data_IF_388419040711
#
_entry.id   IF_388419040711
#
_cell.length_a   1.000
_cell.length_b   1.000
_cell.length_c   1.000
_cell.angle_alpha   90.00
_cell.angle_beta   90.00
_cell.angle_gamma   90.00
#
_symmetry.space_group_name_H-M   'P 1'
#
loop_
_entity.id
_entity.type
_entity.pdbx_description
1 polymer ?
#
# COMPACT_ATOMS: atom_id res chain seq x y z
N UNK A 1 10.33 20.02 5.62
CA UNK A 1 9.37 18.67 5.61
C UNK A 1 9.55 18.20 4.48
N UNK A 2 9.69 16.74 4.89
CA UNK A 2 10.56 15.88 3.33
C UNK A 2 9.05 14.87 2.91
N UNK A 3 8.97 14.86 1.53
CA UNK A 3 7.64 14.22 1.30
C UNK A 3 7.84 13.16 0.51
N UNK A 4 7.50 11.84 0.70
CA UNK A 4 8.23 10.75 -0.24
C UNK A 4 8.40 10.72 -1.39
N UNK A 5 8.30 11.65 -2.13
CA UNK A 5 8.68 12.30 -3.33
C UNK A 5 10.57 12.24 -3.38
N UNK A 6 10.48 13.25 -2.37
CA UNK A 6 11.91 13.83 -1.85
C UNK A 6 12.89 12.72 -1.87
N UNK A 7 12.43 11.83 -0.42
CA UNK A 7 12.96 10.68 0.07
C UNK A 7 12.90 9.49 -1.15
N UNK A 8 12.20 9.30 -1.87
CA UNK A 8 12.41 8.55 -2.96
C UNK A 8 13.60 8.99 -4.21
N UNK A 9 13.88 10.63 -4.30
CA UNK A 9 14.71 10.64 -4.81
C UNK A 9 16.09 10.99 -4.20
N UNK A 10 15.93 10.74 -3.20
CA UNK A 10 17.17 11.14 -2.33
C UNK A 10 17.85 9.85 -2.10
N UNK A 11 16.56 9.16 -2.11
CA UNK A 11 17.08 7.08 -1.82
C UNK A 11 17.60 6.88 -2.87
N UNK A 12 17.56 7.08 -4.33
CA UNK A 12 17.92 6.91 -5.62
C UNK A 12 19.65 7.11 -6.00
N UNK A 13 19.61 8.55 -5.07
CA UNK A 13 20.95 9.36 -5.04
C UNK A 13 21.92 8.73 -4.22
N UNK A 14 21.43 8.05 -3.30
CA UNK A 14 22.34 7.14 -2.19
C UNK A 14 22.39 5.71 -2.59
N UNK A 15 21.34 5.04 -3.25
CA UNK A 15 21.54 4.07 -3.96
C UNK A 15 23.29 3.89 -5.11
N UNK A 16 22.93 5.26 -5.36
CA UNK A 16 23.92 5.11 -6.84
C UNK A 16 25.05 5.54 -6.28
N UNK A 17 25.80 5.81 -5.10
CA UNK A 17 26.79 5.53 -4.51
C UNK A 17 27.16 4.42 -3.55
N UNK A 18 26.76 2.71 -4.00
CA UNK A 18 26.92 2.11 -3.56
C UNK A 18 27.26 1.33 -4.32
N UNK A 19 28.09 0.00 -4.24
CA UNK A 19 28.71 -1.01 -4.95
C UNK A 19 27.31 -1.57 -6.30
N UNK A 20 28.01 -2.40 -7.02
CA UNK A 20 27.02 -2.93 -8.18
C UNK A 20 26.91 -4.57 -7.63
N UNK A 21 26.63 -4.57 -6.56
CA UNK A 21 26.14 -6.01 -5.47
C UNK A 21 24.33 -6.51 -6.18
N UNK A 22 24.83 -7.73 -5.75
CA UNK A 22 23.09 -8.03 -6.47
C UNK A 22 22.31 -7.47 -5.35
N UNK A 23 22.72 -7.44 -3.93
CA UNK A 23 21.97 -6.67 -3.09
C UNK A 23 21.64 -5.11 -3.44
N UNK A 24 22.33 -4.50 -4.12
CA UNK A 24 22.25 -3.45 -4.45
C UNK A 24 20.98 -3.41 -5.39
N UNK A 25 21.17 -4.26 -6.56
CA UNK A 25 20.17 -4.32 -7.51
C UNK A 25 18.81 -4.67 -7.11
N UNK A 26 18.59 -5.27 -5.88
CA UNK A 26 17.40 -5.71 -5.13
C UNK A 26 17.17 -4.54 -4.42
N UNK A 27 17.42 -3.52 -4.15
CA UNK A 27 17.20 -2.37 -3.31
C UNK A 27 17.10 -1.62 -4.58
N UNK A 28 17.35 -1.17 -5.53
CA UNK A 28 16.84 -0.58 -6.84
C UNK A 28 15.58 -1.11 -7.38
N UNK A 29 15.44 -2.48 -7.44
CA UNK A 29 14.39 -3.00 -8.27
C UNK A 29 13.17 -2.56 -7.00
N UNK A 30 13.35 -3.11 -5.93
CA UNK A 30 12.34 -2.54 -4.66
C UNK A 30 11.87 -0.68 -4.98
N UNK A 31 12.52 0.07 -5.01
CA UNK A 31 12.43 1.55 -5.49
C UNK A 31 11.88 1.59 -6.55
N UNK A 32 11.88 1.32 -7.31
CA UNK A 32 11.34 1.14 -9.07
C UNK A 32 9.61 0.75 -8.33
N UNK A 33 9.76 -0.27 -7.73
CA UNK A 33 8.42 -1.17 -7.58
C UNK A 33 7.39 0.11 -6.68
N UNK A 34 8.41 0.77 -5.83
CA UNK A 34 7.87 1.29 -4.90
C UNK A 34 7.18 3.36 -5.75
N UNK A 35 8.40 3.83 -6.81
CA UNK A 35 8.08 4.85 -7.80
C UNK A 35 6.65 4.25 -8.57
N UNK A 36 6.87 2.75 -8.86
CA UNK A 36 5.32 2.80 -9.57
C UNK A 36 4.38 2.68 -9.07
N UNK A 37 4.28 2.28 -7.93
CA UNK A 37 3.00 2.35 -7.08
C UNK A 37 2.52 3.69 -6.74
N UNK A 38 3.69 4.71 -6.58
CA UNK A 38 3.11 6.48 -6.35
C UNK A 38 2.71 6.41 -7.45
N UNK A 39 3.45 6.20 -8.66
CA UNK A 39 2.31 6.55 -10.19
C UNK A 39 1.83 6.59 -10.26
N UNK A 40 1.16 5.16 -10.23
CA UNK A 40 -0.27 4.56 -10.81
C UNK A 40 -1.22 5.16 -9.66
N UNK A 41 -0.68 5.77 -8.32
CA UNK A 41 -1.50 6.25 -7.00
C UNK A 41 -2.54 7.06 -7.59
N UNK A 42 -4.26 6.95 -7.03
CA UNK A 42 -5.53 7.30 -7.02
C UNK A 42 -5.05 8.70 -6.24
N UNK A 43 -4.92 10.06 -7.20
CA UNK A 43 -4.72 11.07 -6.38
C UNK A 43 -6.00 11.40 -6.44
N UNK A 44 -7.21 10.78 -5.96
CA UNK A 44 -8.72 11.18 -6.44
C UNK A 44 -8.78 11.68 -5.27
N UNK A 45 -9.16 12.93 -4.25
CA UNK A 45 -9.46 13.52 -3.20
C UNK A 45 -10.91 14.53 -3.52
N UNK A 46 -11.75 14.33 -4.39
CA UNK A 46 -12.99 15.08 -4.76
C UNK A 46 -12.40 16.08 -5.80
N UNK A 47 -11.43 16.47 -6.36
CA UNK A 47 -10.64 18.01 -6.82
C UNK A 47 -9.70 17.17 -8.32
N UNK A 48 -10.62 17.50 -9.32
CA UNK A 48 -9.74 16.71 -10.22
C UNK A 48 -8.64 17.77 -11.25
N UNK A 49 -8.79 19.35 -10.79
CA UNK A 49 -7.50 20.21 -11.15
C UNK A 49 -6.34 19.99 -10.30
N UNK A 50 -6.78 19.73 -8.84
CA UNK A 50 -5.44 19.27 -7.78
C UNK A 50 -4.95 17.64 -8.20
N UNK A 51 -5.86 16.71 -8.72
CA UNK A 51 -5.63 15.59 -9.12
C UNK A 51 -4.10 15.77 -10.38
N UNK A 52 -4.48 16.75 -11.15
CA UNK A 52 -4.02 16.70 -12.44
C UNK A 52 -2.62 17.60 -12.60
N UNK A 53 -2.42 18.72 -11.70
CA UNK A 53 -1.69 19.63 -11.07
C UNK A 53 -0.24 18.46 -10.18
N UNK A 54 -0.99 17.68 -9.18
CA UNK A 54 0.01 16.55 -8.37
C UNK A 54 0.36 16.10 -9.42
N UNK A 55 -0.33 15.01 -10.24
CA UNK A 55 0.67 14.04 -11.57
C UNK A 55 1.68 14.62 -12.70
N UNK A 56 0.83 16.20 -13.08
CA UNK A 56 1.92 17.02 -13.37
C UNK A 56 3.48 17.51 -12.99
N UNK A 57 2.82 17.83 -11.27
CA UNK A 57 4.26 19.10 -10.88
C UNK A 57 4.98 17.91 -9.74
N UNK A 58 4.28 16.55 -9.65
CA UNK A 58 4.95 15.93 -8.26
C UNK A 58 6.66 15.88 -8.07
N UNK A 59 7.01 15.54 -9.28
CA UNK A 59 8.55 15.11 -10.12
C UNK A 59 9.39 16.34 -9.84
N UNK A 60 8.62 17.73 -10.05
CA UNK A 60 9.06 19.06 -10.37
C UNK A 60 9.23 19.89 -9.12
N UNK A 61 10.62 20.41 -9.42
CA UNK A 61 10.78 21.67 -8.51
C UNK A 61 10.05 22.36 -7.92
N UNK A 62 9.35 22.37 -6.88
CA UNK A 62 8.03 23.53 -6.63
C UNK A 62 7.85 24.58 -7.31
N UNK A 63 9.13 25.63 -7.66
CA UNK A 63 9.11 26.74 -8.14
C UNK A 63 8.77 26.65 -9.86
N UNK A 64 8.90 25.51 -10.15
CA UNK A 64 7.52 25.00 -11.64
C UNK A 64 6.64 25.26 -11.40
N UNK A 65 5.94 24.20 -10.32
CA UNK A 65 4.51 24.03 -10.15
C UNK A 65 4.48 25.33 -10.15
N UNK A 66 4.58 25.98 -8.70
CA UNK A 66 4.22 27.62 -8.51
C UNK A 66 4.45 28.68 -9.86
N UNK A 67 5.17 28.91 -10.93
CA UNK A 67 5.26 29.43 -12.15
C UNK A 67 4.34 29.10 -13.20
N UNK A 68 4.22 27.80 -13.19
CA UNK A 68 2.68 27.22 -13.93
C UNK A 68 1.62 27.40 -13.55
N UNK A 69 0.85 27.11 -12.36
CA UNK A 69 0.13 27.38 -11.45
C UNK A 69 -0.57 28.75 -10.95
N UNK A 70 0.58 29.62 -10.52
CA UNK A 70 0.32 31.09 -9.51
C UNK A 70 0.09 30.69 -8.20
N UNK A 71 0.23 29.19 -7.85
CA UNK A 71 -0.10 29.21 -6.19
C UNK A 71 0.96 29.42 -5.20
N UNK A 72 0.71 29.80 -4.54
CA UNK A 72 2.39 30.14 -3.63
C UNK A 72 3.33 28.90 -3.31
N UNK A 73 4.00 28.82 -3.16
CA UNK A 73 4.98 28.48 -2.67
C UNK A 73 5.05 26.82 -1.48
N UNK A 74 4.07 27.69 -0.30
CA UNK A 74 3.54 27.34 0.56
C UNK A 74 1.70 26.33 0.71
N UNK A 75 1.05 26.50 -0.80
CA UNK A 75 0.46 26.11 -0.97
C UNK A 75 0.51 24.60 -1.63
N UNK A 76 1.68 25.03 -2.76
CA UNK A 76 2.31 23.69 -3.64
C UNK A 76 2.84 22.54 -2.41
N UNK A 77 3.62 22.88 -1.29
CA UNK A 77 4.16 22.06 -0.40
C UNK A 77 3.06 21.39 0.50
N UNK A 78 2.01 22.46 0.57
CA UNK A 78 0.75 21.49 1.50
C UNK A 78 0.16 20.73 1.11
N UNK A 79 0.12 20.78 -0.69
CA UNK A 79 -0.73 19.15 -1.53
C UNK A 79 0.17 18.05 -1.38
N UNK A 80 2.01 18.52 -1.75
CA UNK A 80 2.59 17.85 -1.87
C UNK A 80 2.80 16.95 -0.28
N UNK A 81 2.23 17.56 0.59
CA UNK A 81 2.62 16.80 1.71
C UNK A 81 1.37 15.96 2.15
N UNK A 82 -0.30 16.36 1.93
CA UNK A 82 -1.14 15.48 1.93
C UNK A 82 -1.13 14.14 1.09
N UNK A 83 -0.92 14.63 -0.23
CA UNK A 83 -0.30 13.06 -1.07
C UNK A 83 0.46 12.59 -0.56
N UNK A 84 1.70 13.07 0.00
CA UNK A 84 2.90 12.19 0.77
C UNK A 84 1.88 11.44 2.11
N UNK A 85 1.05 11.66 3.03
CA UNK A 85 0.55 11.53 3.89
C UNK A 85 -0.41 10.31 3.28
N UNK A 86 -0.73 10.23 2.65
CA UNK A 86 -2.15 9.24 2.07
C UNK A 86 -1.41 8.24 1.11
N UNK A 87 -0.27 8.48 0.68
CA UNK A 87 0.80 7.24 -0.04
C UNK A 87 0.99 6.42 1.53
N UNK A 88 2.08 7.29 2.55
CA UNK A 88 2.55 6.63 3.73
C UNK A 88 0.98 5.81 4.74
N UNK A 89 -0.27 6.43 4.90
CA UNK A 89 -1.34 5.93 4.87
C UNK A 89 -1.15 4.35 4.92
N UNK A 90 -1.00 4.34 3.00
CA UNK A 90 -1.23 2.78 2.78
C UNK A 90 -0.24 2.30 2.74
N UNK A 91 1.01 2.70 2.65
CA UNK A 91 2.06 1.36 2.38
C UNK A 91 2.66 2.08 3.76
N UNK A 92 2.37 2.85 4.34
CA UNK A 92 3.54 2.93 5.76
C UNK A 92 4.94 4.17 5.92
N UNK A 93 5.22 4.42 6.95
CA UNK A 93 6.31 5.37 6.85
C UNK A 93 7.53 4.92 6.98
N UNK A 94 7.93 3.91 7.41
CA UNK A 94 9.43 3.33 6.98
C UNK A 94 10.02 2.65 5.55
N UNK A 95 8.89 2.31 4.54
CA UNK A 95 8.75 1.63 3.65
C UNK A 95 10.43 2.28 2.45
N UNK A 96 10.64 3.22 2.74
CA UNK A 96 12.04 3.95 1.81
C UNK A 96 13.42 3.80 2.95
N UNK A 97 13.20 3.56 4.24
CA UNK A 97 14.34 3.62 5.01
C UNK A 97 14.67 2.14 5.21
N UNK A 98 13.44 1.13 5.04
CA UNK A 98 13.78 -0.49 5.31
C UNK A 98 14.36 -0.97 3.68
N UNK A 99 14.04 0.16 2.42
CA UNK A 99 14.73 -0.47 1.49
C UNK A 99 16.14 0.14 1.24
N UNK A 100 16.38 0.94 2.23
CA UNK A 100 17.54 1.65 2.06
C UNK A 100 19.08 0.66 3.05
N UNK A 101 18.16 0.63 4.14
CA UNK A 101 18.88 0.90 5.62
C UNK A 101 18.71 -0.72 5.93
N UNK A 102 17.44 -1.44 5.79
CA UNK A 102 16.86 -2.59 6.35
C UNK A 102 17.52 -3.89 5.62
N UNK A 103 17.49 -5.04 6.26
CA UNK A 103 18.17 -6.05 5.79
C UNK A 103 17.13 -6.95 4.62
N UNK A 104 17.82 -7.94 3.78
CA UNK A 104 17.33 -7.99 2.34
C UNK A 104 16.02 -8.40 2.65
N UNK A 105 15.79 -9.33 3.94
CA UNK A 105 14.28 -9.56 4.01
C UNK A 105 13.41 -8.65 4.24
N UNK A 106 13.64 -7.39 4.66
CA UNK A 106 12.86 -6.39 5.26
C UNK A 106 12.90 -6.00 3.18
N UNK A 107 13.98 -5.93 2.54
CA UNK A 107 13.64 -5.94 1.44
C UNK A 107 12.59 -6.46 0.18
N UNK A 108 12.29 -7.40 0.61
CA UNK A 108 11.89 -8.33 -0.08
C UNK A 108 10.28 -8.44 0.38
N UNK A 109 10.43 -7.92 1.87
CA UNK A 109 8.59 -8.21 2.35
C UNK A 109 8.14 -6.27 1.66
N UNK A 110 8.73 -5.46 1.82
CA UNK A 110 8.49 -4.30 1.39
C UNK A 110 8.04 -4.31 -0.26
N UNK A 111 8.91 -5.26 -0.89
CA UNK A 111 8.24 -5.73 -2.65
C UNK A 111 7.03 -6.39 -2.61
N UNK A 112 6.65 -7.15 -1.83
CA UNK A 112 5.86 -8.01 -1.27
C UNK A 112 4.39 -7.14 -1.09
N UNK A 113 4.69 -5.93 0.18
CA UNK A 113 3.78 -5.29 0.33
C UNK A 113 3.10 -3.95 -0.98
N UNK A 114 3.99 -3.70 -1.58
CA UNK A 114 4.37 -2.94 -2.72
C UNK A 114 3.35 -3.47 -3.69
N UNK A 115 3.52 -4.63 -4.13
CA UNK A 115 2.73 -5.44 -5.09
C UNK A 115 1.18 -5.57 -4.84
N UNK A 116 1.34 -6.32 -2.88
CA UNK A 116 -0.18 -6.70 -2.59
C UNK A 116 -0.74 -5.09 -2.63
N UNK A 117 -0.60 -4.11 -1.99
CA UNK A 117 -0.92 -2.74 -2.19
C UNK A 117 -1.60 -2.36 -3.71
N UNK A 118 -0.48 -2.43 -4.68
CA UNK A 118 -1.52 -2.01 -6.20
C UNK A 118 -2.73 -3.31 -6.31
N UNK A 119 -2.86 -4.02 -6.17
CA UNK A 119 -3.89 -5.15 -6.24
C UNK A 119 -5.17 -4.51 -5.37
N UNK A 120 -4.49 -4.56 -4.12
CA UNK A 120 -5.76 -3.87 -3.55
C UNK A 120 -6.39 -2.75 -3.31
N UNK A 121 -5.54 -1.37 -3.71
CA UNK A 121 -6.36 -0.44 -4.14
C UNK A 121 -7.95 -0.70 -5.53
N UNK A 122 -7.51 -1.32 -6.07
CA UNK A 122 -9.06 -1.82 -6.92
C UNK A 122 -10.53 -2.29 -6.26
N UNK A 123 -9.28 -2.69 -4.69
CA UNK A 123 -10.54 -3.39 -4.09
C UNK A 123 -10.98 -2.46 -2.98
N UNK A 124 -10.29 -1.69 -2.06
CA UNK A 124 -10.58 -0.70 -1.11
C UNK A 124 -12.22 -0.44 -1.93
N UNK A 125 -12.44 0.22 -2.72
CA UNK A 125 -13.07 0.45 -3.27
C UNK A 125 -14.64 -0.44 -3.10
N UNK A 126 -14.73 -2.09 -3.17
CA UNK A 126 -15.16 -2.81 -3.05
C UNK A 126 -15.33 -3.85 -2.70
N UNK A 127 -14.39 -4.11 -1.72
CA UNK A 127 -14.14 -5.22 -0.50
C UNK A 127 -14.90 -5.34 0.31
N UNK A 128 -16.21 -5.68 0.98
CA UNK A 128 -16.53 -6.06 2.14
C UNK A 128 -15.41 -6.68 2.94
N UNK A 129 -15.65 -5.67 3.73
CA UNK A 129 -14.94 -5.82 5.42
C UNK A 129 -14.92 -7.05 5.97
N UNK A 130 -15.80 -7.48 5.64
CA UNK A 130 -16.20 -8.68 6.67
C UNK A 130 -15.57 -9.61 5.82
N UNK A 131 -15.26 -9.82 4.76
CA UNK A 131 -14.22 -10.79 3.87
C UNK A 131 -13.20 -11.34 4.63
N UNK A 132 -12.62 -9.86 4.87
CA UNK A 132 -10.54 -9.58 5.09
C UNK A 132 -10.90 -10.35 6.96
N UNK A 133 -11.89 -10.07 7.53
CA UNK A 133 -12.48 -10.46 8.96
C UNK A 133 -12.37 -11.80 9.17
N UNK A 134 -13.01 -12.63 8.11
CA UNK A 134 -13.21 -14.35 7.95
C UNK A 134 -11.48 -14.74 8.11
N UNK A 135 -11.14 -14.02 6.84
CA UNK A 135 -9.88 -14.29 6.25
C UNK A 135 -9.09 -14.31 7.45
N UNK A 136 -8.78 -13.57 8.14
CA UNK A 136 -7.94 -12.81 9.29
C UNK A 136 -8.20 -13.29 10.88
N UNK A 137 -8.53 -14.84 10.59
CA UNK A 137 -8.71 -15.48 11.56
C UNK A 137 -7.24 -16.74 11.39
N UNK A 138 -7.54 -17.04 9.76
CA UNK A 138 -6.49 -18.28 9.48
C UNK A 138 -5.24 -17.93 9.93
N UNK A 139 -4.23 -18.90 10.43
CA UNK A 139 -2.82 -18.54 10.94
C UNK A 139 -1.87 -18.59 9.75
N UNK A 140 -1.31 -17.73 9.37
CA UNK A 140 -0.40 -18.07 8.22
C UNK A 140 0.95 -18.39 8.64
N UNK A 141 1.90 -19.77 8.37
CA UNK A 141 3.27 -20.19 8.79
C UNK A 141 4.01 -20.20 7.80
N UNK A 142 3.69 -19.72 7.05
CA UNK A 142 4.30 -19.19 5.45
C UNK A 142 4.73 -18.18 4.57
N UNK A 143 6.13 -17.96 4.58
CA UNK A 143 6.15 -16.97 3.42
C UNK A 143 5.73 -17.18 1.88
N UNK A 144 5.46 -16.47 1.33
CA UNK A 144 5.38 -16.83 -0.60
C UNK A 144 5.86 -15.54 -0.84
N UNK A 145 6.52 -16.23 -1.94
CA UNK A 145 6.87 -15.51 -3.44
C UNK A 145 5.43 -14.92 -3.75
N UNK A 146 5.86 -13.88 -4.54
CA UNK A 146 4.50 -13.35 -5.41
C UNK A 146 4.16 -13.81 -6.51
N UNK A 147 5.16 -14.63 -7.01
CA UNK A 147 4.91 -15.32 -8.36
C UNK A 147 3.89 -16.41 -7.76
N UNK A 148 3.65 -17.41 -6.43
CA UNK A 148 3.24 -18.09 -6.44
C UNK A 148 1.71 -17.36 -5.54
N UNK A 149 1.33 -16.31 -5.74
CA UNK A 149 0.07 -15.78 -5.36
C UNK A 149 -0.77 -15.37 -6.29
N UNK A 150 -0.52 -15.52 -7.47
CA UNK A 150 -0.79 -14.60 -8.75
C UNK A 150 -2.68 -15.21 -9.12
N UNK A 151 -3.27 -16.21 -8.28
CA UNK A 151 -4.65 -16.09 -8.74
C UNK A 151 -5.47 -15.78 -7.36
N UNK A 152 -5.00 -15.54 -6.31
CA UNK A 152 -5.49 -14.67 -5.19
C UNK A 152 -4.83 -13.07 -5.12
N UNK A 153 -3.75 -12.59 -6.36
CA UNK A 153 -3.78 -11.44 -6.47
C UNK A 153 -5.02 -11.14 -7.46
N UNK A 154 -5.07 -11.71 -8.26
CA UNK A 154 -6.08 -11.66 -9.71
C UNK A 154 -7.73 -11.56 -8.58
N UNK A 155 -7.46 -12.48 -8.12
CA UNK A 155 -8.74 -11.95 -7.34
C UNK A 155 -9.33 -10.58 -6.50
N UNK A 156 -7.95 -10.10 -6.12
CA UNK A 156 -8.14 -8.73 -5.40
C UNK A 156 -8.49 -8.14 -6.37
N UNK A 157 -7.97 -8.23 -7.63
CA UNK A 157 -8.35 -7.14 -8.98
C UNK A 157 -10.36 -7.33 -9.78
N UNK A 158 -10.78 -8.20 -9.33
CA UNK A 158 -11.79 -8.69 -10.05
C UNK A 158 -12.65 -8.85 -9.15
N UNK A 159 -13.54 -8.36 -8.86
CA UNK A 159 -15.09 -8.35 -8.33
C UNK A 159 -16.46 -7.51 -7.83
N UNK A 160 -17.67 -7.77 -8.03
CA UNK A 160 -18.18 -7.18 -8.03
C UNK A 160 -19.09 -8.60 -6.91
N UNK A 161 -19.89 -7.75 -5.93
CA UNK A 161 -20.30 -8.80 -4.65
C UNK A 161 -21.25 -10.11 -4.93
N UNK A 162 -21.26 -10.26 -6.61
CA UNK A 162 -22.35 -11.81 -6.60
C UNK A 162 -21.27 -12.86 -6.93
N UNK A 163 -19.74 -12.48 -7.43
CA UNK A 163 -18.97 -14.24 -7.67
C UNK A 163 -17.92 -14.51 -6.29
N UNK A 164 -18.33 -13.80 -4.95
CA UNK A 164 -17.60 -14.17 -4.13
C UNK A 164 -17.32 -15.86 -3.10
N UNK A 165 -18.40 -16.05 -3.44
CA UNK A 165 -19.02 -17.37 -2.62
C UNK A 165 -18.34 -18.18 -3.98
N UNK A 166 -18.25 -18.10 -5.22
CA UNK A 166 -18.12 -19.04 -6.02
C UNK A 166 -16.87 -19.07 -6.39
N UNK A 167 -15.73 -17.58 -5.89
CA UNK A 167 -14.19 -18.29 -6.40
C UNK A 167 -13.47 -18.45 -5.18
N UNK A 168 -13.86 -18.19 -4.32
CA UNK A 168 -12.91 -18.24 -2.77
C UNK A 168 -12.57 -19.61 -2.58
N UNK A 169 -13.72 -20.82 -2.97
CA UNK A 169 -13.91 -22.34 -3.28
C UNK A 169 -12.40 -22.85 -4.05
N UNK A 170 -12.08 -21.51 -4.88
CA UNK A 170 -11.30 -22.04 -5.92
C UNK A 170 -9.66 -21.79 -5.14
N UNK A 171 -9.68 -21.04 -4.30
CA UNK A 171 -8.57 -20.27 -3.61
C UNK A 171 -7.88 -20.95 -2.58
N UNK A 172 -6.62 -20.70 -2.41
CA UNK A 172 -5.72 -21.14 -1.24
C UNK A 172 -6.18 -19.89 -0.15
N UNK A 173 -6.77 -20.29 1.12
CA UNK A 173 -7.45 -19.72 2.25
C UNK A 173 -5.94 -19.12 2.53
N UNK A 174 -4.70 -20.33 3.04
CA UNK A 174 -3.58 -20.05 3.50
C UNK A 174 -2.63 -18.27 3.11
N UNK A 175 -2.57 -18.94 1.08
CA UNK A 175 -2.28 -17.72 0.55
C UNK A 175 -3.15 -16.45 0.81
N UNK A 176 -4.33 -15.86 0.84
CA UNK A 176 -5.10 -15.35 0.98
C UNK A 176 -4.80 -14.50 2.55
N UNK A 177 -4.92 -15.77 3.33
CA UNK A 177 -3.90 -15.30 4.96
C UNK A 177 -2.82 -14.75 4.79
N UNK A 178 -1.90 -15.05 3.94
CA UNK A 178 -0.64 -14.44 3.69
C UNK A 178 -0.68 -12.44 2.94
N UNK A 179 -1.87 -12.63 2.53
CA UNK A 179 -2.07 -11.55 1.67
C UNK A 179 -2.35 -10.14 2.59
N UNK A 180 -3.42 -11.04 3.43
CA UNK A 180 -4.36 -10.19 4.57
C UNK A 180 -2.93 -9.89 5.45
N UNK A 181 -2.02 -10.50 5.79
CA UNK A 181 -0.85 -10.38 7.05
C UNK A 181 0.04 -9.30 6.78
N UNK A 182 0.46 -9.41 5.01
CA UNK A 182 0.89 -8.18 4.26
C UNK A 182 0.35 -6.78 4.56
N UNK A 183 -1.08 -7.03 3.86
CA UNK A 183 -1.86 -5.69 4.14
C UNK A 183 -1.89 -5.30 5.89
N UNK A 184 -1.72 -5.85 6.33
CA UNK A 184 -1.89 -5.96 8.13
C UNK A 184 -0.61 -5.42 8.72
N UNK A 185 0.93 -5.78 8.16
CA UNK A 185 2.05 -5.20 8.68
C UNK A 185 1.95 -4.24 7.37
N UNK A 186 1.68 -3.79 6.84
CA UNK A 186 2.10 -2.35 6.34
C UNK A 186 1.51 -1.36 7.24
N UNK A 187 1.92 -0.75 7.88
CA UNK A 187 1.66 0.55 9.18
C UNK A 187 0.39 1.37 8.59
N UNK A 188 0.23 1.50 6.91
CA UNK A 188 -0.96 1.74 6.62
C UNK A 188 -1.99 1.09 6.68
N UNK A 189 -2.34 0.57 7.73
CA UNK A 189 -3.96 0.23 8.24
C UNK A 189 -4.38 0.21 9.47
N UNK A 190 -4.29 1.47 9.71
CA UNK A 190 -5.18 1.72 11.15
C UNK A 190 -5.34 0.43 12.32
N UNK A 191 -4.06 0.63 12.96
CA UNK A 191 -3.50 -0.22 14.09
C UNK A 191 -5.09 -0.09 15.02
N UNK A 192 -5.52 1.28 15.15
CA UNK A 192 -6.44 1.89 16.41
C UNK A 192 -8.09 1.20 15.68
N UNK A 193 -8.21 1.51 14.20
CA UNK A 193 -9.49 0.70 14.25
C UNK A 193 -10.02 -0.68 13.82
N UNK A 194 -8.54 -1.14 13.90
CA UNK A 194 -8.67 -2.91 13.84
C UNK A 194 -8.45 -3.13 15.47
N UNK A 195 -8.30 -2.36 16.52
CA UNK A 195 -8.10 -2.41 17.53
C UNK A 195 -9.39 -2.29 18.49
N UNK A 196 -10.27 -1.21 17.84
CA UNK A 196 -11.39 -0.71 18.00
C UNK A 196 -12.50 -1.84 17.64
N UNK A 197 -12.57 -2.63 16.49
CA UNK A 197 -13.39 -3.34 16.06
C UNK A 197 -12.99 -4.65 16.82
N UNK A 198 -11.95 -4.72 17.01
CA UNK A 198 -11.50 -6.58 17.98
C UNK A 198 -12.31 -6.70 19.42
N UNK A 199 -12.45 -4.85 19.84
CA UNK A 199 -13.03 -5.05 21.19
C UNK A 199 -14.64 -4.65 20.44
N UNK A 200 -15.12 -4.08 19.92
CA UNK A 200 -16.66 -4.02 19.29
C UNK A 200 -16.25 -5.71 19.10
N UNK A 201 -16.21 -6.52 18.31
CA UNK A 201 -16.33 -8.05 18.23
C UNK A 201 -16.60 -8.55 19.62
N UNK A 202 -15.42 -8.62 20.64
CA UNK A 202 -15.45 -9.63 21.63
C UNK A 202 -16.22 -8.93 22.46
N UNK A 203 -16.88 -7.47 22.47
CA UNK A 203 -17.70 -6.96 23.46
C UNK A 203 -19.55 -7.61 22.41
N UNK A 204 -19.50 -8.05 21.48
CA UNK A 204 -21.12 -8.34 20.81
C UNK A 204 -20.91 -9.77 20.29
N UNK A 205 -19.87 -10.39 20.91
CA UNK A 205 -20.01 -11.98 20.59
C UNK A 205 -20.52 -13.13 20.83
N UNK A 206 -21.70 -12.63 21.69
CA UNK A 206 -23.03 -13.35 21.86
C UNK A 206 -24.51 -12.77 21.07
N UNK A 207 -24.54 -12.00 20.43
CA UNK A 207 -25.40 -11.12 19.55
C UNK A 207 -25.90 -11.78 18.28
N UNK A 208 -25.07 -12.88 18.27
CA UNK A 208 -25.52 -13.74 17.00
C UNK A 208 -25.76 -15.43 17.04
N UNK A 209 -25.77 -15.97 18.75
CA UNK A 209 -25.87 -17.19 18.74
C UNK A 209 -27.60 -17.40 19.20
N UNK A 210 -28.59 -16.42 19.00
CA UNK A 210 -30.27 -16.60 19.03
C UNK A 210 -31.01 -16.82 17.83
N UNK A 211 -30.13 -17.15 16.70
CA UNK A 211 -31.09 -17.18 15.18
C UNK A 211 -30.54 -18.29 14.83
N UNK A 212 -30.83 -19.60 15.26
CA UNK A 212 -31.66 -20.78 14.61
C UNK A 212 -32.68 -21.48 15.78
#
# INVERSE_FOLDING_TARGET
METIFRELRNAYGDLAKRDNSDETKLRYDALVDLEQYIESFCWYDGNFKQKEEIEMYYKSPVKVWVKNTGRSPKNCNLILKRASDSIRDKIGYDKINKILNGTIQDVKHVRNALVVARYERWADDMIMYDALKRIRKYPCHKEYEISELKDELEFLKVFVKWTWDFNIKKLSVEKLSYIVEILNNSEGGYLEEKVKLVQYLAKNKDMHLNDV
#
